data_IF_606644729920
#
_entry.id   IF_606644729920
#
_cell.length_a   1.000
_cell.length_b   1.000
_cell.length_c   1.000
_cell.angle_alpha   90.00
_cell.angle_beta   90.00
_cell.angle_gamma   90.00
#
_symmetry.space_group_name_H-M   'P 1'
#
loop_
_entity.id
_entity.type
_entity.pdbx_description
1 polymer ?
#
# COMPACT_ATOMS: atom_id res chain seq x y z
N UNK A 1 -13.95 -4.19 16.47
CA UNK A 1 -12.92 -3.72 16.20
C UNK A 1 -12.94 -1.68 16.41
N UNK A 2 -13.99 -1.22 15.73
CA UNK A 2 -14.51 -0.02 15.75
C UNK A 2 -15.05 0.47 17.04
N UNK A 3 -16.09 -0.33 18.09
CA UNK A 3 -16.39 -0.24 19.58
C UNK A 3 -14.46 0.11 19.82
N UNK A 4 -14.13 -0.63 20.01
CA UNK A 4 -12.59 -0.38 20.61
C UNK A 4 -11.75 0.43 20.33
N UNK A 5 -12.04 1.53 19.18
CA UNK A 5 -11.58 2.53 18.80
C UNK A 5 -10.32 2.14 17.92
N UNK A 6 -10.26 0.98 17.80
CA UNK A 6 -8.66 0.26 16.86
C UNK A 6 -8.95 0.94 15.12
N UNK A 7 -10.14 0.54 14.80
CA UNK A 7 -10.84 1.06 13.53
C UNK A 7 -11.67 2.35 13.85
N UNK A 8 -11.81 3.67 12.64
CA UNK A 8 -12.85 4.61 12.34
C UNK A 8 -13.26 4.65 10.97
N UNK A 9 -14.85 5.36 10.92
CA UNK A 9 -15.11 5.09 9.59
C UNK A 9 -14.29 6.70 8.97
N UNK A 10 -13.93 6.60 8.09
CA UNK A 10 -13.34 7.85 7.50
C UNK A 10 -14.08 8.51 6.76
N UNK A 11 -14.69 9.30 7.07
CA UNK A 11 -15.92 10.46 6.79
C UNK A 11 -15.11 11.48 6.05
N UNK A 12 -16.12 11.99 5.16
CA UNK A 12 -15.42 12.97 4.24
C UNK A 12 -16.19 12.99 2.72
N UNK A 13 -15.55 13.76 1.87
CA UNK A 13 -16.17 13.67 0.35
C UNK A 13 -15.13 12.81 -0.13
N UNK A 14 -15.54 11.73 -0.63
CA UNK A 14 -14.95 11.37 -1.35
C UNK A 14 -15.69 11.06 -3.04
N UNK A 15 -14.71 11.52 -4.34
CA UNK A 15 -15.32 11.49 -5.20
C UNK A 15 -14.72 10.97 -6.49
N UNK A 16 -15.70 10.49 -7.43
CA UNK A 16 -14.91 9.62 -8.41
C UNK A 16 -14.82 10.31 -10.01
N UNK A 17 -14.02 10.48 -10.11
CA UNK A 17 -14.19 11.72 -11.32
C UNK A 17 -13.81 10.57 -12.85
N UNK A 18 -15.16 10.50 -13.21
CA UNK A 18 -15.67 10.17 -14.43
C UNK A 18 -14.99 11.32 -15.69
N UNK A 19 -14.75 10.60 -16.69
CA UNK A 19 -14.74 12.23 -17.96
C UNK A 19 -15.78 13.10 -17.89
N UNK A 20 -17.21 12.89 -16.98
CA UNK A 20 -18.67 13.40 -17.58
C UNK A 20 -19.21 13.80 -16.04
N UNK A 21 -19.37 12.94 -15.26
CA UNK A 21 -20.32 12.96 -13.91
C UNK A 21 -19.02 12.41 -12.64
N UNK A 22 -19.38 13.52 -11.74
CA UNK A 22 -19.29 13.79 -10.20
C UNK A 22 -20.03 12.46 -9.61
N UNK A 23 -19.67 11.37 -9.33
CA UNK A 23 -20.46 10.45 -9.15
C UNK A 23 -19.83 10.32 -7.05
N UNK A 24 -20.98 11.02 -6.53
CA UNK A 24 -20.62 10.92 -4.49
C UNK A 24 -21.09 9.05 -4.44
N UNK A 25 -20.32 8.47 -4.58
CA UNK A 25 -19.89 7.12 -3.73
C UNK A 25 -20.01 6.92 -2.05
N UNK A 26 -21.54 6.86 -1.71
CA UNK A 26 -21.82 6.75 -0.02
C UNK A 26 -21.15 5.28 0.53
N UNK A 27 -19.74 4.96 -0.02
CA UNK A 27 -19.27 3.95 0.48
C UNK A 27 -18.97 4.36 2.06
N UNK A 28 -18.69 3.63 2.84
CA UNK A 28 -18.43 3.74 4.10
C UNK A 28 -16.75 3.44 4.07
N UNK A 29 -16.15 4.13 4.19
CA UNK A 29 -14.70 3.88 4.32
C UNK A 29 -14.33 3.29 5.47
N UNK A 30 -13.37 2.23 5.90
CA UNK A 30 -12.95 2.03 7.31
C UNK A 30 -11.48 2.21 7.35
N UNK A 31 -11.19 2.94 8.16
CA UNK A 31 -9.46 2.92 8.56
C UNK A 31 -9.18 2.83 9.93
N UNK A 32 -7.61 2.65 10.02
CA UNK A 32 -7.19 2.73 11.47
C UNK A 32 -6.67 3.72 11.69
N UNK A 33 -7.41 3.95 13.73
CA UNK A 33 -7.18 4.99 13.92
C UNK A 33 -5.96 5.93 14.17
N UNK A 34 -4.99 4.99 14.31
CA UNK A 34 -3.53 5.83 14.64
C UNK A 34 -2.68 5.57 13.15
N UNK A 35 -2.88 3.98 12.26
CA UNK A 35 -2.47 4.01 11.21
C UNK A 35 -2.76 2.66 10.62
N UNK A 36 -2.78 2.14 9.24
CA UNK A 36 -3.27 1.27 8.59
C UNK A 36 -2.68 -0.26 8.70
N UNK A 37 -1.73 0.08 10.04
CA UNK A 37 -1.41 -1.64 10.66
C UNK A 37 -2.03 -1.62 11.64
N UNK A 38 -2.84 -1.04 12.54
CA UNK A 38 -3.57 -0.91 13.51
C UNK A 38 -4.55 -2.10 13.73
N UNK A 39 -5.01 -2.88 12.20
CA UNK A 39 -5.51 -3.93 12.97
C UNK A 39 -4.46 -4.70 13.05
N UNK A 40 -3.21 -5.26 12.41
CA UNK A 40 -2.03 -6.41 12.41
C UNK A 40 -1.79 -6.07 14.07
N UNK A 41 -1.32 -4.64 14.32
CA UNK A 41 -0.73 -4.43 15.84
C UNK A 41 -1.52 -5.42 17.03
N UNK A 42 -3.28 -5.20 16.86
CA UNK A 42 -4.39 -5.45 17.78
C UNK A 42 -4.45 -7.07 17.43
N UNK A 43 -4.48 -7.74 16.10
CA UNK A 43 -4.08 -9.05 16.05
C UNK A 43 -3.41 -9.86 16.48
N UNK A 44 -1.73 -9.54 16.70
CA UNK A 44 -0.91 -10.23 17.13
C UNK A 44 -0.81 -10.20 18.44
N UNK A 45 -1.35 -8.61 19.32
CA UNK A 45 -0.72 -8.04 20.86
C UNK A 45 -0.63 -9.33 21.79
N UNK A 46 -1.29 -10.25 21.21
CA UNK A 46 -1.08 -11.84 22.40
C UNK A 46 -0.40 -13.07 21.42
N UNK A 47 0.80 -12.74 20.75
CA UNK A 47 1.20 -13.42 19.85
C UNK A 47 2.59 -13.08 20.08
N UNK A 48 3.70 -14.25 20.48
CA UNK A 48 4.58 -13.94 20.20
C UNK A 48 5.23 -13.77 18.81
N UNK A 49 5.96 -12.40 18.28
CA UNK A 49 6.34 -12.55 17.33
C UNK A 49 7.94 -12.23 17.30
N UNK A 50 8.84 -12.29 16.45
CA UNK A 50 10.02 -11.90 15.84
C UNK A 50 10.02 -10.82 14.90
N UNK A 51 10.43 -10.10 15.17
CA UNK A 51 10.65 -9.10 14.20
C UNK A 51 12.12 -8.81 13.73
N UNK A 52 12.08 -8.51 12.03
CA UNK A 52 13.48 -8.63 12.17
C UNK A 52 14.36 -9.70 11.53
N UNK A 53 13.45 -10.64 11.08
CA UNK A 53 13.72 -12.00 11.49
C UNK A 53 13.38 -12.51 9.73
N UNK A 54 14.61 -12.31 9.23
CA UNK A 54 14.16 -12.46 7.38
C UNK A 54 14.44 -13.54 7.35
N UNK A 55 13.50 -14.79 6.73
CA UNK A 55 13.64 -16.06 6.46
C UNK A 55 14.46 -15.85 5.10
N UNK A 56 15.30 -17.17 5.47
CA UNK A 56 16.25 -17.25 4.19
C UNK A 56 15.69 -18.91 3.38
N UNK A 57 15.87 -19.60 4.44
CA UNK A 57 16.21 -21.15 3.94
C UNK A 57 14.94 -21.72 5.09
N UNK A 58 14.11 -22.76 4.00
CA UNK A 58 13.16 -24.23 4.89
C UNK A 58 13.33 -25.09 4.12
N UNK A 59 13.70 -26.28 5.51
CA UNK A 59 14.03 -27.93 5.11
C UNK A 59 12.82 -28.27 6.02
N UNK A 60 12.23 -29.58 5.60
CA UNK A 60 11.72 -30.77 6.47
C UNK A 60 12.44 -31.75 6.65
N UNK A 61 12.85 -31.98 7.97
CA UNK A 61 14.03 -32.52 8.54
C UNK A 61 13.76 -33.39 9.94
N UNK A 62 13.32 -34.12 10.37
CA UNK A 62 13.05 -34.98 11.80
C UNK A 62 11.85 -34.64 12.03
N UNK A 63 10.81 -35.07 10.77
CA UNK A 63 9.30 -34.63 11.10
C UNK A 63 9.22 -33.23 11.50
N UNK A 64 9.93 -31.74 11.38
CA UNK A 64 9.85 -30.90 11.63
C UNK A 64 10.01 -29.64 10.35
N UNK A 65 9.97 -28.42 10.67
CA UNK A 65 10.16 -27.29 9.66
C UNK A 65 11.73 -26.79 10.29
N UNK A 66 12.57 -26.71 9.50
CA UNK A 66 13.65 -25.88 10.18
C UNK A 66 13.88 -24.69 9.32
N UNK A 67 13.78 -23.68 10.01
CA UNK A 67 13.87 -22.24 9.37
C UNK A 67 14.98 -21.56 9.55
N UNK A 68 16.03 -21.64 8.76
CA UNK A 68 16.92 -20.71 8.72
C UNK A 68 16.62 -19.50 8.26
N UNK A 69 17.00 -18.06 9.48
CA UNK A 69 17.22 -16.76 8.94
C UNK A 69 18.56 -16.18 8.96
N UNK A 70 18.82 -15.14 7.93
CA UNK A 70 19.44 -14.68 7.90
C UNK A 70 20.35 -13.46 8.86
N UNK A 71 19.52 -13.62 10.37
CA UNK A 71 20.47 -13.11 11.34
C UNK A 71 21.45 -14.18 12.30
N UNK A 72 21.59 -15.97 11.01
CA UNK A 72 22.01 -17.16 11.62
C UNK A 72 21.16 -17.47 12.66
N UNK A 73 19.97 -16.82 13.19
CA UNK A 73 19.20 -17.83 13.94
C UNK A 73 18.36 -18.95 13.39
N UNK A 74 18.37 -20.30 13.92
CA UNK A 74 18.01 -21.65 13.32
C UNK A 74 16.61 -22.16 13.86
N UNK A 75 15.37 -21.74 13.93
CA UNK A 75 14.02 -22.59 14.55
C UNK A 75 13.46 -23.89 13.80
N UNK A 76 12.94 -24.72 14.33
CA UNK A 76 12.11 -25.84 14.29
C UNK A 76 10.48 -25.49 14.75
N UNK A 77 9.99 -25.98 14.19
CA UNK A 77 8.66 -25.59 13.89
C UNK A 77 7.21 -27.01 13.39
N UNK A 78 6.47 -27.68 14.11
CA UNK A 78 5.62 -28.67 13.50
C UNK A 78 5.13 -28.20 12.64
N UNK A 79 4.40 -27.10 12.53
CA UNK A 79 3.37 -26.62 11.44
C UNK A 79 4.23 -25.18 11.12
N UNK A 80 4.25 -24.92 9.68
CA UNK A 80 4.29 -24.06 8.96
C UNK A 80 3.65 -23.29 8.35
N UNK A 81 3.41 -21.69 8.39
CA UNK A 81 1.99 -21.16 7.14
C UNK A 81 2.84 -19.66 6.84
N UNK A 82 3.24 -20.23 5.16
CA UNK A 82 4.00 -19.17 4.77
C UNK A 82 3.02 -18.25 4.06
N UNK A 83 2.82 -16.79 4.55
CA UNK A 83 1.74 -15.58 4.50
C UNK A 83 2.15 -14.59 3.12
N UNK A 84 3.96 -14.95 2.90
CA UNK A 84 4.74 -13.71 1.85
C UNK A 84 3.96 -14.03 0.70
N UNK A 85 4.42 -12.27 0.59
CA UNK A 85 3.77 -12.52 -1.49
C UNK A 85 4.15 -13.86 -2.08
N UNK A 86 3.62 -14.16 -3.13
CA UNK A 86 3.88 -15.03 -3.88
C UNK A 86 5.16 -15.00 -4.37
N UNK A 87 5.73 -14.14 -5.24
CA UNK A 87 7.46 -13.81 -5.23
C UNK A 87 8.45 -14.49 -4.57
N UNK A 88 7.94 -13.94 -3.31
CA UNK A 88 8.81 -14.64 -2.07
C UNK A 88 8.69 -15.73 -1.67
N UNK A 89 7.21 -16.00 -2.06
CA UNK A 89 7.24 -17.56 -1.63
C UNK A 89 7.92 -18.66 -2.17
N UNK A 90 7.87 -18.09 -3.33
CA UNK A 90 8.20 -19.31 -4.66
C UNK A 90 9.85 -19.20 -4.75
N UNK A 91 10.45 -18.01 -3.95
CA UNK A 91 12.06 -18.24 -3.49
C UNK A 91 12.18 -19.12 -2.68
N UNK A 92 11.27 -19.19 -2.10
CA UNK A 92 11.36 -20.05 -0.66
C UNK A 92 10.74 -21.47 -0.29
N UNK A 93 10.07 -21.71 -1.52
CA UNK A 93 9.33 -22.89 -0.78
C UNK A 93 9.14 -24.04 -2.04
N UNK A 94 9.58 -23.65 -3.34
CA UNK A 94 9.01 -24.30 -4.39
C UNK A 94 9.34 -26.12 -4.20
N UNK A 95 10.32 -26.12 -3.37
CA UNK A 95 11.00 -27.33 -3.30
C UNK A 95 9.85 -28.45 -2.33
N UNK A 96 9.04 -27.84 -1.83
CA UNK A 96 8.34 -28.46 -0.89
C UNK A 96 6.45 -28.13 -1.44
N UNK A 97 6.55 -27.51 -2.31
CA UNK A 97 5.07 -27.34 -2.63
C UNK A 97 4.84 -28.41 -4.43
N UNK A 98 4.01 -29.21 -4.09
CA UNK A 98 3.74 -30.34 -5.14
C UNK A 98 2.78 -29.70 -5.88
N UNK A 99 2.06 -28.33 -5.49
CA UNK A 99 0.54 -27.88 -5.74
C UNK A 99 0.50 -27.01 -7.04
N UNK A 100 -0.88 -27.95 -7.96
CA UNK A 100 -1.07 -27.61 -9.22
C UNK A 100 -1.44 -25.86 -9.20
N UNK A 101 -1.36 -25.24 -8.02
CA UNK A 101 -1.34 -23.35 -8.17
C UNK A 101 -0.49 -22.33 -8.25
N UNK A 102 1.03 -23.68 -8.02
CA UNK A 102 2.21 -23.18 -8.10
C UNK A 102 2.46 -22.67 -9.73
N UNK A 103 2.07 -23.63 -10.58
CA UNK A 103 1.66 -23.50 -12.31
C UNK A 103 1.44 -22.52 -12.50
N UNK A 104 0.14 -21.77 -11.51
CA UNK A 104 -0.33 -20.24 -12.35
C UNK A 104 0.71 -19.58 -11.99
N UNK A 105 0.73 -18.89 -13.24
CA UNK A 105 1.55 -17.29 -13.01
C UNK A 105 0.90 -16.70 -12.26
N UNK A 106 1.13 -16.39 -10.94
CA UNK A 106 0.07 -15.53 -10.61
C UNK A 106 0.71 -14.06 -10.73
N UNK A 107 0.25 -13.20 -11.04
CA UNK A 107 0.89 -11.47 -11.80
C UNK A 107 0.52 -10.90 -10.44
N UNK A 108 1.34 -10.55 -10.18
CA UNK A 108 1.72 -8.98 -8.92
C UNK A 108 1.71 -7.89 -9.71
N UNK A 109 0.45 -7.07 -9.78
CA UNK A 109 0.66 -5.76 -10.14
C UNK A 109 1.19 -4.38 -8.94
N UNK A 110 2.14 -4.13 -10.12
CA UNK A 110 2.61 -2.76 -9.47
C UNK A 110 1.98 -1.71 -9.30
N UNK A 111 2.57 -0.84 -8.56
CA UNK A 111 2.10 0.79 -8.16
C UNK A 111 3.36 1.63 -7.57
N UNK A 112 3.08 2.62 -8.47
CA UNK A 112 4.13 3.98 -7.68
C UNK A 112 2.95 4.69 -6.94
N UNK A 113 3.49 5.32 -5.82
CA UNK A 113 2.97 5.59 -4.32
C UNK A 113 3.81 6.92 -4.30
N UNK A 114 3.69 7.97 -4.61
CA UNK A 114 3.87 9.49 -4.08
C UNK A 114 3.12 10.24 -3.32
N UNK A 115 3.96 10.78 -1.89
CA UNK A 115 3.36 11.57 -0.99
C UNK A 115 3.91 13.16 -1.20
N UNK A 116 2.75 13.79 -1.23
CA UNK A 116 3.11 15.26 -1.29
C UNK A 116 2.91 16.23 -0.57
N UNK A 117 3.50 17.20 -0.27
CA UNK A 117 2.88 18.69 1.01
C UNK A 117 2.63 19.75 -0.02
N UNK A 118 1.77 19.99 0.12
CA UNK A 118 0.94 21.84 -0.47
C UNK A 118 0.58 22.64 0.50
N UNK A 119 0.26 23.54 0.13
CA UNK A 119 -0.27 24.79 0.61
C UNK A 119 -1.50 24.54 0.65
N UNK A 120 -2.22 24.55 2.09
CA UNK A 120 -3.87 24.29 2.49
C UNK A 120 -4.27 25.00 1.33
N UNK A 121 -5.56 23.66 1.17
CA UNK A 121 -6.27 24.37 -0.06
C UNK A 121 -7.64 24.16 0.63
N UNK A 122 -8.68 25.33 0.44
CA UNK A 122 -10.06 25.21 0.51
C UNK A 122 -10.62 24.25 0.30
N UNK A 123 -10.30 23.25 -0.35
CA UNK A 123 -11.14 22.05 -0.92
C UNK A 123 -11.48 20.86 0.24
N UNK A 124 -12.79 20.38 0.51
CA UNK A 124 -13.29 19.57 1.62
C UNK A 124 -13.65 18.17 0.98
N UNK A 125 -12.31 17.45 0.63
CA UNK A 125 -12.36 16.42 -0.16
C UNK A 125 -11.23 15.57 0.19
N UNK A 126 -11.88 14.84 0.85
CA UNK A 126 -11.13 13.47 1.33
C UNK A 126 -10.45 12.26 0.50
N UNK A 127 -10.82 12.31 -0.78
CA UNK A 127 -10.12 11.41 -1.62
C UNK A 127 -10.92 11.60 -3.16
N UNK A 128 -10.10 10.96 -3.87
CA UNK A 128 -10.01 10.82 -5.31
C UNK A 128 -10.02 9.76 -6.06
N UNK A 129 -11.10 9.31 -7.02
CA UNK A 129 -10.32 7.88 -7.64
C UNK A 129 -11.09 8.12 -9.00
N UNK A 130 -9.62 8.02 -10.11
CA UNK A 130 -9.59 8.64 -11.06
C UNK A 130 -10.07 7.90 -12.02
N UNK A 131 -10.78 7.81 -12.89
CA UNK A 131 -11.00 6.97 -14.55
C UNK A 131 -9.65 7.71 -15.39
N UNK A 132 -8.36 7.36 -14.94
CA UNK A 132 -7.29 7.59 -15.94
C UNK A 132 -5.96 6.89 -16.02
N UNK A 133 -5.61 6.90 -16.89
CA UNK A 133 -4.65 5.71 -17.27
C UNK A 133 -3.55 5.90 -16.60
N UNK A 134 -3.28 6.80 -15.75
CA UNK A 134 -2.01 7.32 -15.15
C UNK A 134 -2.19 7.03 -13.77
N UNK A 135 -3.05 8.24 -13.40
CA UNK A 135 -3.31 8.18 -11.71
C UNK A 135 -4.72 7.82 -11.45
N UNK A 136 -4.37 6.59 -10.84
CA UNK A 136 -5.82 5.87 -10.36
C UNK A 136 -6.55 6.31 -8.62
N UNK A 137 -5.73 6.78 -8.22
CA UNK A 137 -6.52 6.83 -6.69
C UNK A 137 -4.77 8.63 -6.04
N UNK A 138 -5.89 9.54 -5.76
CA UNK A 138 -5.52 10.33 -4.35
C UNK A 138 -5.95 10.33 -2.71
N UNK A 139 -5.37 10.64 -2.00
CA UNK A 139 -5.95 10.50 -0.50
C UNK A 139 -5.43 11.61 -0.09
N UNK A 140 -6.20 12.80 0.73
CA UNK A 140 -5.86 13.59 1.73
C UNK A 140 -5.46 13.03 3.01
N UNK A 141 -4.50 12.95 3.12
CA UNK A 141 -4.10 12.43 4.64
C UNK A 141 -4.88 13.04 6.09
N UNK A 142 -4.69 14.57 5.67
CA UNK A 142 -5.33 15.14 6.75
C UNK A 142 -7.28 14.83 6.87
N UNK A 143 -7.78 14.21 6.13
CA UNK A 143 -8.93 13.82 6.40
C UNK A 143 -9.36 12.55 7.35
N UNK A 144 -8.13 11.83 7.30
CA UNK A 144 -8.11 10.89 8.03
C UNK A 144 -8.10 11.38 9.44
N UNK A 145 -8.03 12.42 9.86
CA UNK A 145 -7.73 12.97 11.47
C UNK A 145 -6.52 12.01 12.03
N UNK A 146 -5.43 11.66 11.61
CA UNK A 146 -4.21 10.76 12.42
C UNK A 146 -3.60 12.14 12.58
N UNK A 147 -3.28 12.78 12.33
CA UNK A 147 -2.31 14.13 12.78
C UNK A 147 -2.80 15.24 12.45
N UNK A 148 -2.13 16.79 13.58
CA UNK A 148 -2.55 18.05 12.63
C UNK A 148 -1.70 18.24 11.57
N UNK A 149 -2.29 19.12 10.67
CA UNK A 149 -0.78 19.53 10.04
C UNK A 149 -1.75 21.34 9.06
N UNK A 150 -0.99 22.09 9.24
CA UNK A 150 -0.87 23.12 8.67
C UNK A 150 -1.27 23.26 6.69
N UNK A 151 -0.56 22.25 6.54
CA UNK A 151 -0.57 22.18 5.16
C UNK A 151 -1.61 20.74 4.79
N UNK A 152 -1.45 21.35 3.20
CA UNK A 152 -2.26 19.54 3.14
C UNK A 152 -1.75 18.39 2.39
N UNK A 153 -1.68 17.84 2.92
CA UNK A 153 -0.84 15.84 2.79
C UNK A 153 -1.45 15.27 1.81
N UNK A 154 -1.47 14.78 0.89
CA UNK A 154 -1.94 14.05 -0.27
C UNK A 154 -1.23 12.55 -0.44
N UNK A 155 -1.47 11.51 -0.59
CA UNK A 155 -1.27 9.78 -1.09
C UNK A 155 -1.56 10.25 -2.46
N UNK A 156 -0.46 10.32 -3.50
CA UNK A 156 -1.27 9.53 -4.70
C UNK A 156 -0.75 8.30 -5.07
N UNK A 157 -1.84 7.26 -6.09
CA UNK A 157 -1.29 6.59 -6.23
C UNK A 157 -1.60 6.11 -7.68
N UNK A 158 -0.72 5.76 -8.78
CA UNK A 158 -0.56 5.58 -10.23
C UNK A 158 -1.46 4.00 -10.31
N UNK A 159 -1.74 3.86 -11.83
CA UNK A 159 -2.48 2.96 -12.02
C UNK A 159 -1.64 1.78 -12.16
N UNK A 160 -2.14 0.60 -12.11
CA UNK A 160 -0.98 -0.69 -12.36
C UNK A 160 -1.01 -1.29 -13.80
N UNK A 161 -1.26 -0.92 -14.58
CA UNK A 161 -1.39 -0.64 -16.37
C UNK A 161 -0.54 0.46 -16.42
N UNK A 162 -0.12 1.52 -16.19
CA UNK A 162 1.11 2.68 -16.11
C UNK A 162 2.14 1.96 -15.70
N UNK A 163 1.79 1.66 -14.14
CA UNK A 163 3.33 1.29 -13.57
C UNK A 163 4.20 -0.21 -14.05
N UNK A 164 3.40 -1.21 -14.25
CA UNK A 164 3.61 -2.31 -15.14
C UNK A 164 4.47 -1.93 -16.42
N UNK A 165 4.07 -1.03 -17.07
CA UNK A 165 4.44 -0.93 -18.35
C UNK A 165 5.82 -0.05 -18.20
N UNK A 166 6.33 0.57 -16.76
CA UNK A 166 7.48 1.72 -16.38
C UNK A 166 8.52 0.94 -15.62
N UNK A 167 7.93 -0.20 -14.81
CA UNK A 167 8.92 -0.50 -13.82
C UNK A 167 9.89 -1.57 -14.73
N UNK A 168 9.65 -1.76 -15.88
CA UNK A 168 10.98 -3.01 -16.77
C UNK A 168 11.82 -1.86 -17.17
N UNK A 169 11.23 -0.66 -17.73
CA UNK A 169 12.24 0.63 -18.08
C UNK A 169 13.16 1.57 -17.29
N UNK A 170 12.55 1.38 -15.53
CA UNK A 170 12.73 2.83 -15.20
C UNK A 170 13.25 2.77 -13.41
N UNK A 171 13.68 1.09 -13.01
CA UNK A 171 13.97 1.71 -11.28
C UNK A 171 14.69 3.14 -11.18
N UNK A 172 15.42 3.48 -12.09
CA UNK A 172 16.51 4.14 -12.37
C UNK A 172 15.73 6.24 -12.13
N UNK A 173 14.35 6.18 -12.56
CA UNK A 173 13.38 7.43 -13.35
C UNK A 173 11.92 7.46 -12.29
N UNK A 174 12.63 7.09 -10.67
CA UNK A 174 11.80 7.31 -9.59
C UNK A 174 10.89 9.21 -9.85
N UNK A 175 12.02 10.02 -9.62
CA UNK A 175 11.66 11.34 -9.75
C UNK A 175 10.95 11.77 -10.88
N UNK A 176 11.28 11.33 -12.08
CA UNK A 176 10.51 11.95 -13.41
C UNK A 176 8.89 11.08 -13.31
N UNK A 177 8.87 9.80 -13.11
CA UNK A 177 7.48 8.99 -12.52
C UNK A 177 6.80 9.87 -11.70
N UNK A 178 7.24 9.95 -10.57
CA UNK A 178 6.30 11.21 -9.78
C UNK A 178 6.21 12.52 -10.03
N UNK A 179 7.24 13.41 -10.46
CA UNK A 179 6.59 14.06 -11.15
C UNK A 179 5.21 14.17 -12.47
N UNK A 180 5.17 13.21 -13.01
CA UNK A 180 4.16 12.89 -14.08
C UNK A 180 2.86 12.48 -13.06
N UNK A 181 3.24 12.08 -12.11
CA UNK A 181 2.07 11.83 -10.83
C UNK A 181 1.53 13.19 -10.31
N UNK A 182 2.23 13.87 -10.05
CA UNK A 182 1.91 15.06 -9.40
C UNK A 182 1.13 16.07 -10.24
N UNK A 183 1.87 16.32 -11.82
CA UNK A 183 1.23 16.92 -12.61
C UNK A 183 -0.37 16.34 -13.34
N UNK A 184 -0.53 15.29 -13.04
CA UNK A 184 -1.66 14.45 -13.39
C UNK A 184 -2.63 15.02 -12.38
N UNK A 185 -2.12 15.33 -11.04
CA UNK A 185 -2.88 14.94 -9.86
C UNK A 185 -3.46 16.62 -10.17
N UNK A 186 -2.80 17.64 -10.25
CA UNK A 186 -3.39 19.38 -9.99
C UNK A 186 -4.28 19.34 -11.83
N UNK A 187 -3.42 18.88 -12.30
CA UNK A 187 -4.62 18.76 -13.69
C UNK A 187 -5.88 18.74 -13.93
N UNK A 188 -6.16 17.14 -13.17
CA UNK A 188 -7.39 16.25 -13.05
C UNK A 188 -7.59 16.92 -11.58
N UNK A 189 -7.58 17.52 -11.04
CA UNK A 189 -8.36 18.19 -9.49
C UNK A 189 -8.85 19.45 -9.81
N UNK A 190 -7.78 20.07 -10.63
CA UNK A 190 -8.36 21.62 -11.11
C UNK A 190 -7.98 22.50 -9.85
N UNK A 191 -6.93 21.62 -8.54
CA UNK A 191 -6.16 22.40 -7.30
C UNK A 191 -5.15 23.30 -8.47
N UNK A 192 -4.98 24.74 -7.81
CA UNK A 192 -4.01 25.09 -8.40
C UNK A 192 -2.54 24.79 -8.32
N UNK A 193 -1.77 24.67 -8.84
CA UNK A 193 -0.25 24.00 -8.88
C UNK A 193 0.36 24.68 -7.86
N UNK A 194 1.17 24.75 -6.39
CA UNK A 194 1.83 25.24 -5.51
C UNK A 194 3.13 24.76 -5.35
N UNK A 195 3.62 25.30 -4.91
CA UNK A 195 5.19 24.98 -4.92
C UNK A 195 4.89 23.62 -3.77
N UNK A 196 5.23 22.64 -4.39
CA UNK A 196 5.59 21.30 -3.28
C UNK A 196 6.50 21.65 -2.33
N UNK A 197 6.59 21.40 -1.21
CA UNK A 197 7.11 21.73 0.22
C UNK A 197 7.62 20.60 0.76
N UNK A 198 7.13 18.54 0.33
CA UNK A 198 8.54 17.67 0.49
C UNK A 198 7.44 16.98 -0.72
N UNK A 199 8.19 16.14 -1.19
CA UNK A 199 7.48 14.74 -1.83
C UNK A 199 8.57 13.37 -1.27
N UNK A 200 7.56 12.28 -1.54
CA UNK A 200 8.89 11.42 -0.71
C UNK A 200 8.10 10.18 -2.27
N UNK A 201 8.99 9.33 -2.42
CA UNK A 201 8.61 8.46 -3.39
C UNK A 201 8.54 6.51 -2.75
#
# INVERSE_FOLDING_TARGET
LLKKKILKKWSGKHIFLKKIKKENKNHVKIIGCKGNNDISKHLIKNIKCNFQSELEKIKFENKKWKLDFKNNQTKYYDKLILTCPFPQLKKISLKFIKDPFIKQKIKMDANITVMIEIKKTNKYISSYLFNDKILGWAAKENSKKRFKSNNDLWTLKSTNLWTNKKINKNRENNEKNSNILIDRFFKLTGIKKTKILTSLN
#
